data_IF_669638688411
#
_entry.id   IF_669638688411
#
_cell.length_a   1.000
_cell.length_b   1.000
_cell.length_c   1.000
_cell.angle_alpha   90.00
_cell.angle_beta   90.00
_cell.angle_gamma   90.00
#
_symmetry.space_group_name_H-M   'P 1'
#
loop_
_entity.id
_entity.type
_entity.pdbx_description
1 polymer ?
#
# COMPACT_ATOMS: atom_id res chain seq x y z
N UNK A 1 41.96 -49.52 0.17
CA UNK A 1 40.85 -49.25 0.69
C UNK A 1 39.95 -48.10 0.33
N UNK A 2 39.01 -48.36 -0.07
CA UNK A 2 37.98 -47.28 -0.53
C UNK A 2 37.67 -45.69 -0.06
N UNK A 3 37.92 -44.78 -0.67
CA UNK A 3 38.00 -43.31 -0.12
C UNK A 3 36.27 -43.26 -0.62
N UNK A 4 35.88 -42.48 0.21
CA UNK A 4 33.97 -42.77 0.28
C UNK A 4 33.66 -40.75 -0.11
N UNK A 5 33.64 -40.16 -0.94
CA UNK A 5 33.34 -39.13 -0.87
C UNK A 5 32.20 -38.66 -0.46
N UNK A 6 31.54 -37.77 0.78
CA UNK A 6 30.48 -37.61 1.64
C UNK A 6 30.79 -36.00 0.89
N UNK A 7 29.69 -35.60 -0.08
CA UNK A 7 29.37 -34.23 -0.15
C UNK A 7 28.18 -33.89 0.92
N UNK A 8 28.68 -32.48 1.46
CA UNK A 8 28.09 -31.46 1.98
C UNK A 8 26.80 -30.92 1.41
N UNK A 9 25.61 -31.30 1.65
CA UNK A 9 24.44 -30.57 1.59
C UNK A 9 24.11 -29.28 2.85
N UNK A 10 24.08 -27.98 2.31
CA UNK A 10 23.76 -26.92 3.02
C UNK A 10 22.46 -27.20 4.41
N UNK A 11 22.68 -27.81 5.34
CA UNK A 11 21.62 -28.03 5.88
C UNK A 11 22.04 -26.65 7.13
N UNK A 12 21.60 -25.43 6.93
CA UNK A 12 21.98 -24.80 8.42
C UNK A 12 22.14 -24.47 9.32
N UNK A 13 23.63 -24.58 9.74
CA UNK A 13 24.48 -25.02 10.30
C UNK A 13 25.98 -24.21 10.64
N UNK A 14 25.92 -23.63 11.82
CA UNK A 14 26.89 -22.77 12.09
C UNK A 14 28.45 -23.79 11.93
N UNK A 15 29.14 -22.73 11.37
CA UNK A 15 30.69 -23.91 10.75
C UNK A 15 31.58 -23.73 11.89
N UNK A 16 31.76 -24.15 12.94
CA UNK A 16 33.19 -24.18 13.90
C UNK A 16 34.10 -24.82 12.89
N UNK A 17 35.35 -24.22 13.16
CA UNK A 17 36.24 -24.81 12.43
C UNK A 17 37.36 -25.14 13.87
N UNK A 18 37.41 -26.18 13.91
CA UNK A 18 38.52 -26.84 14.91
C UNK A 18 39.97 -26.30 14.40
N UNK A 19 40.63 -25.73 14.52
CA UNK A 19 42.12 -25.47 14.33
C UNK A 19 42.73 -26.67 15.27
N UNK A 20 44.01 -27.69 14.38
CA UNK A 20 44.80 -28.25 15.42
C UNK A 20 45.99 -27.31 15.80
N UNK A 21 46.41 -27.29 17.17
CA UNK A 21 47.34 -26.28 17.80
C UNK A 21 48.82 -26.83 17.49
N UNK A 22 49.65 -25.58 17.09
CA UNK A 22 51.00 -25.59 17.25
C UNK A 22 51.37 -24.14 17.37
N UNK A 23 51.52 -23.96 19.34
CA UNK A 23 52.39 -23.15 19.71
C UNK A 23 52.03 -21.39 19.17
N UNK A 24 52.12 -20.90 19.98
CA UNK A 24 52.13 -19.25 19.81
C UNK A 24 51.32 -17.91 19.18
N UNK A 25 50.79 -17.54 20.20
CA UNK A 25 49.74 -16.13 19.63
C UNK A 25 48.71 -16.31 18.80
N UNK A 26 47.35 -16.58 19.05
CA UNK A 26 46.26 -16.52 18.47
C UNK A 26 45.83 -15.19 18.13
N UNK A 27 46.19 -14.41 17.80
CA UNK A 27 45.15 -13.57 17.02
C UNK A 27 43.62 -13.81 16.60
N UNK A 28 42.80 -13.83 17.25
CA UNK A 28 41.78 -14.61 16.89
C UNK A 28 41.22 -13.21 15.92
N UNK A 29 41.52 -13.39 14.86
CA UNK A 29 40.40 -12.39 13.45
C UNK A 29 38.81 -12.91 14.03
N UNK A 30 38.55 -12.15 14.68
CA UNK A 30 36.68 -12.33 14.21
C UNK A 30 36.56 -11.83 12.98
N UNK A 31 36.14 -12.43 11.75
CA UNK A 31 35.38 -12.10 10.89
C UNK A 31 34.17 -12.21 11.26
N UNK A 32 33.34 -11.40 11.91
CA UNK A 32 32.34 -11.50 12.32
C UNK A 32 31.97 -11.04 10.87
N UNK A 33 31.33 -11.90 9.98
CA UNK A 33 30.28 -12.05 9.08
C UNK A 33 29.47 -11.54 8.93
N UNK A 34 29.70 -9.76 9.16
CA UNK A 34 28.28 -8.69 9.57
C UNK A 34 26.97 -10.03 8.91
N UNK A 35 26.17 -10.62 9.81
CA UNK A 35 25.04 -11.00 9.36
C UNK A 35 24.05 -9.74 9.11
N UNK A 36 23.71 -9.54 8.00
CA UNK A 36 22.90 -8.42 7.84
C UNK A 36 21.43 -8.91 8.30
N UNK A 37 20.66 -8.93 9.40
CA UNK A 37 19.65 -9.20 9.67
C UNK A 37 18.83 -8.19 8.39
N UNK A 38 18.35 -8.59 7.41
CA UNK A 38 17.23 -7.96 7.28
C UNK A 38 16.14 -8.01 8.09
N UNK A 39 16.45 -6.35 8.60
CA UNK A 39 15.36 -5.79 9.28
C UNK A 39 13.74 -5.63 8.59
N UNK A 40 13.14 -6.30 8.72
CA UNK A 40 11.58 -6.62 8.03
C UNK A 40 11.37 -4.77 8.60
N UNK A 41 10.61 -4.42 7.62
CA UNK A 41 9.44 -3.31 7.33
C UNK A 41 8.75 -3.00 8.19
N UNK A 42 8.17 -2.38 9.06
CA UNK A 42 7.20 -1.40 9.36
C UNK A 42 6.20 -1.45 9.41
N UNK A 43 4.88 -1.35 9.26
CA UNK A 43 3.48 -0.68 8.93
C UNK A 43 3.20 0.05 9.69
N UNK A 44 3.07 1.41 9.97
CA UNK A 44 2.75 2.12 10.53
C UNK A 44 0.88 2.31 10.75
N UNK A 45 0.38 3.63 10.73
CA UNK A 45 -1.16 3.70 10.44
C UNK A 45 -1.64 4.17 9.11
N UNK A 46 -3.18 4.10 8.49
CA UNK A 46 -3.49 4.97 7.90
C UNK A 46 -4.39 5.89 8.38
N UNK A 47 -4.33 7.50 8.34
CA UNK A 47 -5.30 8.47 8.04
C UNK A 47 -6.72 8.19 7.49
N UNK A 48 -7.49 8.15 8.70
CA UNK A 48 -8.63 7.72 8.62
C UNK A 48 -9.18 6.30 8.08
N UNK A 49 -8.55 5.42 9.22
CA UNK A 49 -8.39 4.01 9.19
C UNK A 49 -9.74 3.36 8.87
N UNK A 50 -11.23 4.21 9.33
CA UNK A 50 -12.31 3.78 9.18
C UNK A 50 -13.10 4.79 8.47
N UNK A 51 -13.67 4.78 7.43
CA UNK A 51 -14.90 6.19 6.87
C UNK A 51 -15.28 5.67 6.09
N UNK A 52 -16.11 6.19 4.88
CA UNK A 52 -16.79 6.50 3.95
C UNK A 52 -16.71 7.41 3.34
N UNK A 53 -16.53 7.32 1.69
CA UNK A 53 -16.76 7.99 0.66
C UNK A 53 -18.14 8.02 -0.29
N UNK A 54 -18.39 8.66 -0.99
CA UNK A 54 -18.78 8.11 -2.26
C UNK A 54 -18.15 8.02 -3.35
N UNK A 55 -18.77 7.05 -4.74
CA UNK A 55 -17.80 7.43 -5.89
C UNK A 55 -17.87 8.89 -6.95
N UNK A 56 -16.81 8.25 -7.35
CA UNK A 56 -16.72 9.51 -8.06
C UNK A 56 -16.26 10.86 -7.11
N UNK A 57 -15.84 10.45 -5.71
CA UNK A 57 -15.27 11.80 -5.40
C UNK A 57 -13.70 11.20 -4.94
N UNK A 58 -12.84 12.52 -5.22
CA UNK A 58 -11.64 12.38 -4.72
C UNK A 58 -11.40 12.11 -3.00
N UNK A 59 -10.81 11.06 -2.53
CA UNK A 59 -10.09 10.83 -1.22
C UNK A 59 -8.48 11.03 -1.07
N UNK A 60 -8.25 11.52 -0.33
CA UNK A 60 -7.00 11.11 0.71
C UNK A 60 -6.30 10.27 1.76
N UNK A 61 -5.60 9.24 1.74
CA UNK A 61 -5.54 8.30 2.65
C UNK A 61 -3.91 8.60 3.34
N UNK A 62 -3.35 8.95 3.90
CA UNK A 62 -2.32 9.19 4.57
C UNK A 62 -1.78 7.70 5.17
N UNK A 63 -0.70 6.99 4.42
CA UNK A 63 0.04 5.69 5.03
C UNK A 63 1.44 6.10 5.57
N UNK A 64 1.79 5.29 6.62
CA UNK A 64 3.17 5.58 7.06
C UNK A 64 3.56 4.04 6.79
N UNK A 65 5.12 4.35 6.49
CA UNK A 65 5.88 2.62 6.46
C UNK A 65 7.26 3.06 7.01
N UNK A 66 7.97 2.23 7.97
CA UNK A 66 9.05 2.38 8.39
C UNK A 66 10.18 1.03 8.63
N UNK A 67 11.45 1.24 7.92
CA UNK A 67 12.08 0.42 8.13
C UNK A 67 13.53 0.97 9.27
N UNK A 68 13.83 -0.15 9.95
CA UNK A 68 14.75 0.50 11.23
C UNK A 68 15.55 1.26 10.77
N UNK A 69 16.08 1.71 9.80
CA UNK A 69 17.82 1.94 10.01
C UNK A 69 17.20 3.63 9.05
N UNK A 70 16.99 3.27 7.78
CA UNK A 70 16.32 4.78 6.96
C UNK A 70 15.13 4.62 6.13
N UNK A 71 14.24 5.24 5.94
CA UNK A 71 13.03 4.94 4.84
C UNK A 71 13.58 5.04 3.22
N UNK A 72 14.92 5.22 3.37
CA UNK A 72 15.39 5.65 2.27
C UNK A 72 15.51 3.40 1.81
N UNK A 73 15.78 3.11 2.63
CA UNK A 73 15.90 1.37 2.43
C UNK A 73 14.65 0.99 2.22
N UNK A 74 13.57 1.43 2.09
CA UNK A 74 12.59 0.81 1.76
C UNK A 74 12.44 0.76 0.02
N UNK A 75 12.49 -0.65 -0.87
CA UNK A 75 12.19 -0.16 -2.12
C UNK A 75 10.89 -0.20 -2.48
N UNK A 76 9.66 -0.55 -2.22
CA UNK A 76 8.31 -0.24 -2.61
C UNK A 76 7.69 -0.67 -1.19
N UNK A 77 6.70 0.12 -0.89
CA UNK A 77 4.99 0.59 -0.36
C UNK A 77 3.92 0.58 -1.41
N UNK A 78 3.09 -0.30 -0.50
CA UNK A 78 1.62 -0.75 -1.63
C UNK A 78 0.67 -0.61 -0.45
N UNK A 79 -0.44 0.51 -1.02
CA UNK A 79 -1.48 0.61 -0.03
C UNK A 79 -2.36 -0.14 -1.17
N UNK A 80 -3.28 -1.00 -0.06
CA UNK A 80 -4.56 -1.69 -1.08
C UNK A 80 -5.95 -1.65 -0.50
N UNK A 81 -6.58 -1.64 -1.24
CA UNK A 81 -8.41 -0.98 -0.73
C UNK A 81 -8.88 -2.55 -2.00
N UNK A 82 -9.27 -3.45 -0.89
CA UNK A 82 -10.27 -4.35 -1.74
C UNK A 82 -11.06 -4.95 -0.21
N UNK A 83 -12.08 -6.40 -0.74
CA UNK A 83 -12.42 -6.89 -0.07
C UNK A 83 -11.96 -8.00 1.22
N UNK A 84 -10.75 -8.40 0.51
CA UNK A 84 -10.07 -9.30 0.77
C UNK A 84 -8.23 -8.75 0.22
N UNK A 85 -7.18 -9.90 0.49
CA UNK A 85 -5.86 -9.48 -0.07
C UNK A 85 -5.99 -10.30 -1.69
N UNK A 86 -6.33 -9.34 -2.19
CA UNK A 86 -5.69 -9.17 -4.13
C UNK A 86 -5.91 -8.02 -4.87
N UNK A 87 -4.71 -8.58 -5.69
CA UNK A 87 -4.79 -7.29 -6.67
C UNK A 87 -5.50 -7.37 -7.74
N UNK A 88 -6.64 -8.22 -8.19
CA UNK A 88 -7.62 -8.20 -8.97
C UNK A 88 -8.80 -7.55 -8.56
N UNK A 89 -9.30 -6.36 -9.30
CA UNK A 89 -10.65 -5.70 -9.11
C UNK A 89 -10.47 -4.87 -8.28
N UNK A 90 -9.59 -4.47 -7.83
CA UNK A 90 -9.26 -3.10 -6.76
C UNK A 90 -8.60 -2.18 -7.08
N UNK A 91 -8.40 -1.12 -5.48
CA UNK A 91 -7.52 -0.42 -5.88
C UNK A 91 -6.44 -0.56 -5.32
N UNK A 92 -4.86 -1.18 -6.05
CA UNK A 92 -3.93 -1.42 -5.05
C UNK A 92 -2.74 0.00 -5.65
N UNK A 93 -2.52 0.25 -4.88
CA UNK A 93 -1.25 1.69 -5.29
C UNK A 93 -0.15 0.77 -4.97
N UNK A 94 1.13 1.50 -5.78
CA UNK A 94 2.55 1.20 -5.16
C UNK A 94 3.14 1.82 -5.65
N UNK A 95 3.68 2.69 -4.63
CA UNK A 95 4.87 3.53 -4.63
C UNK A 95 6.42 3.04 -4.43
N UNK A 96 7.08 2.81 -5.50
CA UNK A 96 8.93 2.75 -5.42
C UNK A 96 9.32 3.78 -5.51
N UNK A 97 10.32 3.65 -4.05
CA UNK A 97 10.81 4.52 -3.53
C UNK A 97 12.60 5.16 -4.13
N UNK A 98 12.31 3.48 -4.83
CA UNK A 98 14.42 3.83 -5.66
C UNK A 98 14.02 4.50 -6.64
N UNK A 99 12.83 4.48 -7.45
CA UNK A 99 12.26 5.12 -9.06
C UNK A 99 11.80 6.22 -8.54
N UNK A 100 11.39 6.24 -7.43
CA UNK A 100 10.35 7.67 -7.32
C UNK A 100 8.81 7.90 -7.91
N UNK A 101 8.21 6.23 -8.26
CA UNK A 101 7.48 5.82 -8.99
C UNK A 101 6.01 5.57 -8.77
N UNK A 102 4.92 5.94 -8.69
CA UNK A 102 3.85 5.59 -8.44
C UNK A 102 3.11 4.79 -9.50
N UNK A 103 2.30 3.41 -9.13
CA UNK A 103 1.46 2.47 -9.92
C UNK A 103 0.24 2.25 -9.71
N UNK A 104 -0.32 1.84 -10.53
CA UNK A 104 -2.13 1.19 -10.12
C UNK A 104 -1.76 -0.16 -10.77
N UNK A 105 -2.33 -1.31 -10.04
CA UNK A 105 -2.70 -2.91 -10.47
C UNK A 105 -3.91 -2.49 -11.28
N UNK A 106 -3.56 -3.44 -12.44
CA UNK A 106 -4.44 -3.40 -13.49
C UNK A 106 -5.63 -4.46 -12.86
N UNK A 107 -6.55 -4.55 -14.13
CA UNK A 107 -8.25 -4.99 -13.21
C UNK A 107 -8.03 -6.35 -12.58
N UNK A 108 -7.11 -7.06 -13.61
CA UNK A 108 -6.76 -8.62 -13.37
C UNK A 108 -5.87 -9.14 -12.04
N UNK A 109 -5.10 -7.84 -11.99
CA UNK A 109 -3.92 -7.58 -10.49
C UNK A 109 -2.65 -8.54 -11.08
N UNK A 110 -2.55 -8.34 -12.61
CA UNK A 110 -1.46 -9.29 -13.02
C UNK A 110 -0.31 -8.28 -13.39
N UNK A 111 -0.59 -7.07 -14.22
CA UNK A 111 0.63 -6.12 -14.18
C UNK A 111 0.20 -4.80 -13.46
N UNK A 112 1.19 -3.91 -13.36
CA UNK A 112 1.16 -2.76 -13.12
C UNK A 112 1.06 -1.01 -13.95
N UNK A 113 0.33 -0.66 -14.02
CA UNK A 113 0.22 0.80 -14.39
C UNK A 113 1.22 1.62 -14.19
N UNK A 114 1.44 2.78 -14.87
CA UNK A 114 1.40 4.31 -14.71
C UNK A 114 3.44 4.27 -14.81
N UNK A 115 4.01 4.46 -13.47
CA UNK A 115 4.94 4.57 -13.37
C UNK A 115 5.82 6.32 -13.77
N UNK A 116 4.66 7.41 -13.14
CA UNK A 116 5.10 8.30 -12.78
C UNK A 116 5.29 9.06 -11.49
N UNK A 117 5.97 9.79 -11.54
CA UNK A 117 6.41 10.39 -10.28
C UNK A 117 5.24 11.20 -9.61
N UNK A 118 5.22 11.15 -8.01
CA UNK A 118 4.22 11.98 -7.69
C UNK A 118 4.18 13.62 -7.50
N UNK A 119 3.36 13.81 -7.69
CA UNK A 119 3.20 15.48 -7.46
C UNK A 119 3.42 15.77 -9.08
N UNK A 120 3.67 14.61 -10.49
CA UNK A 120 3.48 15.10 -11.54
C UNK A 120 1.94 15.21 -12.26
N UNK A 121 1.68 15.73 -13.35
CA UNK A 121 0.30 15.73 -14.16
C UNK A 121 -0.10 14.63 -14.60
N UNK A 122 0.12 13.51 -14.02
CA UNK A 122 -1.18 12.31 -14.77
C UNK A 122 -1.79 11.25 -13.67
N UNK A 123 -2.52 11.05 -14.41
CA UNK A 123 -3.11 10.08 -13.78
C UNK A 123 -3.44 8.79 -14.24
N UNK A 124 -3.79 7.72 -13.14
CA UNK A 124 -3.11 5.99 -13.57
C UNK A 124 -4.93 5.77 -13.08
N UNK A 125 -5.18 5.10 -13.71
CA UNK A 125 -6.60 4.44 -13.60
C UNK A 125 -6.63 2.84 -13.70
N UNK A 126 -7.60 2.30 -13.68
CA UNK A 126 -8.41 1.01 -13.76
C UNK A 126 -10.07 0.78 -13.67
N UNK A 127 -10.29 -0.01 -14.03
CA UNK A 127 -11.81 0.05 -13.77
C UNK A 127 -12.88 0.27 -12.73
N UNK A 128 -12.03 0.06 -11.30
CA UNK A 128 -12.20 0.69 -10.23
C UNK A 128 -11.84 1.79 -9.85
N UNK A 129 -11.19 2.55 -9.79
CA UNK A 129 -10.32 3.46 -9.57
C UNK A 129 -9.43 4.32 -10.28
N UNK A 130 -9.20 5.86 -9.90
CA UNK A 130 -8.32 6.53 -10.27
C UNK A 130 -7.21 6.96 -9.44
N UNK A 131 -6.13 6.93 -9.53
CA UNK A 131 -5.14 7.49 -8.85
C UNK A 131 -4.54 9.02 -9.63
N UNK A 132 -4.60 9.67 -8.53
CA UNK A 132 -4.10 11.17 -9.18
C UNK A 132 -3.12 11.39 -8.66
N UNK A 133 -2.18 12.00 -9.75
CA UNK A 133 -0.25 11.90 -9.50
C UNK A 133 -0.30 13.22 -9.07
N UNK A 134 -0.75 13.80 -9.21
CA UNK A 134 -0.47 15.45 -9.15
C UNK A 134 -0.69 15.89 -7.54
N UNK A 135 -2.03 15.20 -7.14
CA UNK A 135 -1.64 15.43 -5.77
C UNK A 135 -1.34 14.75 -4.75
N UNK A 136 -0.92 13.79 -4.95
CA UNK A 136 0.04 12.32 -4.66
C UNK A 136 1.42 13.13 -4.20
N UNK A 137 1.75 13.16 -2.91
CA UNK A 137 2.76 13.28 -2.18
C UNK A 137 3.38 12.42 -1.45
N UNK A 138 4.80 12.66 -1.27
CA UNK A 138 5.16 11.52 -0.85
C UNK A 138 6.71 12.74 0.28
N UNK A 139 7.06 11.71 1.39
CA UNK A 139 7.65 12.51 2.28
C UNK A 139 8.27 11.07 3.15
N UNK A 140 9.54 11.38 3.34
CA UNK A 140 10.35 10.42 4.47
C UNK A 140 10.94 11.23 5.58
N UNK A 141 11.17 11.15 6.67
CA UNK A 141 11.31 11.57 8.00
C UNK A 141 12.38 10.44 8.95
N UNK A 142 14.04 10.44 8.85
CA UNK A 142 14.69 9.25 9.78
C UNK A 142 14.20 7.73 8.96
N UNK A 143 13.31 7.05 9.95
CA UNK A 143 13.36 5.86 9.73
C UNK A 143 11.76 5.61 8.83
N UNK A 144 10.90 6.69 8.92
CA UNK A 144 9.50 6.85 8.15
C UNK A 144 9.32 7.25 6.91
N UNK A 145 9.00 6.60 5.89
CA UNK A 145 8.16 7.13 5.31
C UNK A 145 6.82 7.06 5.39
N UNK A 146 6.23 8.41 4.41
CA UNK A 146 4.94 8.74 4.53
C UNK A 146 4.25 8.92 2.91
N UNK A 147 3.09 8.59 2.62
CA UNK A 147 2.45 8.61 1.43
C UNK A 147 1.43 9.09 1.84
N UNK A 148 0.70 10.34 0.85
CA UNK A 148 -0.83 10.87 0.53
C UNK A 148 -1.32 10.45 -0.36
N UNK A 149 -1.81 9.26 -0.74
CA UNK A 149 -2.73 8.94 -1.69
C UNK A 149 -3.62 9.96 -2.09
N UNK A 150 -4.09 9.86 -3.34
CA UNK A 150 -5.24 10.59 -3.94
C UNK A 150 -6.00 9.66 -5.13
N UNK A 151 -7.25 9.64 -4.47
CA UNK A 151 -7.67 8.19 -4.43
C UNK A 151 -9.15 8.38 -5.03
N UNK A 152 -9.31 8.47 -6.50
CA UNK A 152 -10.77 8.08 -6.97
C UNK A 152 -11.68 6.73 -6.84
N UNK A 153 -12.88 6.42 -6.05
CA UNK A 153 -13.37 5.40 -6.86
C UNK A 153 -14.45 5.26 -7.39
N UNK A 154 -14.27 4.61 -8.21
CA UNK A 154 -15.52 4.43 -9.76
C UNK A 154 -16.74 3.84 -8.96
N UNK A 155 -17.73 4.12 -9.86
CA UNK A 155 -18.99 3.27 -9.82
C UNK A 155 -19.30 1.98 -9.18
N UNK A 156 -18.23 0.63 -10.00
CA UNK A 156 -18.33 -0.53 -9.76
C UNK A 156 -17.48 -0.94 -8.79
N UNK A 157 -16.99 0.07 -7.75
CA UNK A 157 -16.07 -0.52 -6.54
C UNK A 157 -16.76 -0.16 -5.27
N UNK A 158 -18.04 0.12 -5.67
CA UNK A 158 -19.10 0.35 -3.92
C UNK A 158 -18.99 -0.84 -2.93
N UNK A 159 -19.34 -0.62 -1.59
CA UNK A 159 -19.64 -1.41 -0.88
C UNK A 159 -18.54 -1.58 0.01
N UNK A 160 -18.64 -2.01 0.87
CA UNK A 160 -17.69 -2.32 2.35
C UNK A 160 -16.28 -2.65 1.54
N UNK A 161 -15.22 -2.06 1.93
CA UNK A 161 -13.65 -2.54 1.92
C UNK A 161 -12.82 -2.53 2.87
N UNK A 162 -11.74 -3.39 2.99
CA UNK A 162 -10.76 -3.64 3.75
C UNK A 162 -9.51 -2.57 3.36
N UNK A 163 -8.79 -1.87 4.00
CA UNK A 163 -7.84 -1.33 3.67
C UNK A 163 -6.13 -1.59 4.24
N UNK A 164 -5.05 -1.98 2.90
CA UNK A 164 -4.44 -3.23 3.89
C UNK A 164 -3.18 -2.43 3.59
N UNK A 165 -2.22 -2.35 4.17
CA UNK A 165 -0.20 -2.05 3.86
C UNK A 165 0.40 -3.25 3.82
N UNK A 166 1.26 -2.91 3.08
CA UNK A 166 2.61 -3.66 2.45
C UNK A 166 3.14 -2.82 2.21
N UNK A 167 4.99 -3.26 2.48
CA UNK A 167 6.16 -2.98 2.20
C UNK A 167 7.40 -3.65 2.04
N UNK A 168 8.53 -3.57 1.34
CA UNK A 168 9.17 -4.39 1.03
C UNK A 168 10.26 -3.12 1.12
N UNK A 169 11.65 -3.94 1.75
CA UNK A 169 13.00 -3.48 1.45
C UNK A 169 13.85 -3.55 0.67
N UNK A 170 15.15 -3.03 0.47
CA UNK A 170 16.25 -3.43 -0.99
C UNK A 170 16.42 -4.37 -0.58
N UNK A 171 16.37 -5.56 0.96
CA UNK A 171 16.90 -6.60 0.78
C UNK A 171 16.03 -7.47 0.80
N UNK A 172 14.74 -7.47 0.26
CA UNK A 172 13.80 -8.28 -0.19
C UNK A 172 12.98 -8.99 1.36
N UNK A 173 13.34 -8.07 2.16
CA UNK A 173 12.87 -8.39 3.37
C UNK A 173 10.98 -8.01 3.58
N UNK A 174 9.97 -8.54 3.69
CA UNK A 174 8.85 -8.14 3.09
C UNK A 174 7.81 -8.16 4.58
N UNK A 175 7.33 -7.51 5.41
CA UNK A 175 5.94 -6.80 6.45
C UNK A 175 5.08 -7.81 6.84
N UNK A 176 4.74 -8.61 5.01
CA UNK A 176 3.17 -9.20 4.84
C UNK A 176 2.39 -7.97 4.68
N UNK A 177 1.27 -8.25 4.37
CA UNK A 177 0.17 -7.50 3.77
C UNK A 177 -0.98 -7.93 5.20
N UNK A 178 -1.09 -6.63 5.72
CA UNK A 178 -1.59 -6.42 7.13
C UNK A 178 -2.96 -5.75 6.57
N UNK A 179 -4.16 -5.71 7.44
CA UNK A 179 -5.08 -5.11 7.56
C UNK A 179 -4.87 -4.15 8.38
N UNK A 180 -5.27 -2.62 8.30
CA UNK A 180 -4.81 -1.54 8.84
C UNK A 180 -6.62 -0.56 9.34
N UNK A 181 -7.40 -0.94 8.30
CA UNK A 181 -8.62 -0.31 8.52
C UNK A 181 -10.05 -0.90 7.37
N UNK A 182 -10.61 0.09 7.36
CA UNK A 182 -12.09 -0.32 6.61
C UNK A 182 -11.95 1.12 6.03
N UNK A 183 -13.01 0.65 4.64
CA UNK A 183 -14.06 2.04 4.20
C UNK A 183 -15.07 1.24 3.22
N UNK A 184 -15.82 2.34 3.09
CA UNK A 184 -17.22 1.96 2.48
C UNK A 184 -17.58 2.79 1.65
N UNK A 185 -17.69 2.40 0.23
CA UNK A 185 -17.82 3.18 -0.68
C UNK A 185 -19.28 3.15 -1.33
N UNK A 186 -20.15 4.06 -1.15
CA UNK A 186 -21.26 4.55 -1.48
C UNK A 186 -21.21 4.76 -3.36
N UNK A 187 -23.30 4.86 -3.44
CA UNK A 187 -23.35 4.89 -5.19
C UNK A 187 -23.09 6.35 -4.63
N UNK A 188 -23.13 6.80 -6.17
CA UNK A 188 -23.76 8.23 -6.06
C UNK A 188 -24.94 8.82 -5.70
N UNK A 189 -24.88 9.53 -4.80
CA UNK A 189 -25.98 10.33 -4.05
C UNK A 189 -27.20 10.38 -5.57
N UNK A 190 -28.49 9.99 -5.27
CA UNK A 190 -30.00 10.32 -6.26
C UNK A 190 -30.46 11.05 -6.20
N UNK A 191 -30.40 12.06 -7.21
CA UNK A 191 -31.53 13.39 -7.14
C UNK A 191 -32.36 13.25 -7.23
N UNK A 192 -33.26 14.31 -5.90
CA UNK A 192 -34.93 13.95 -5.89
C UNK A 192 -35.48 15.09 -6.65
N UNK A 193 -36.63 14.00 -7.46
CA UNK A 193 -37.35 15.20 -7.86
C UNK A 193 -38.55 16.17 -6.96
N UNK A 194 -38.93 16.95 -6.73
CA UNK A 194 -39.81 17.87 -5.82
C UNK A 194 -40.91 17.75 -6.89
N UNK A 195 -41.84 17.29 -6.05
CA UNK A 195 -43.30 17.29 -6.24
C UNK A 195 -44.28 18.20 -5.56
N UNK A 196 -44.79 18.96 -6.30
CA UNK A 196 -45.02 19.36 -7.40
C UNK A 196 -44.25 19.97 -8.14
N UNK A 197 -42.67 20.07 -9.02
CA UNK A 197 -41.93 20.54 -9.67
C UNK A 197 -42.40 21.96 -10.21
N UNK A 198 -43.46 22.49 -9.81
CA UNK A 198 -43.81 24.22 -10.33
C UNK A 198 -45.16 24.73 -9.36
N UNK A 199 -45.22 25.70 -8.85
CA UNK A 199 -46.25 26.31 -8.19
C UNK A 199 -47.48 26.13 -9.00
N UNK A 200 -48.75 26.33 -9.37
CA UNK A 200 -49.71 26.31 -9.44
C UNK A 200 -50.71 26.56 -8.70
N UNK A 201 -50.44 26.93 -7.32
CA UNK A 201 -51.62 27.57 -6.45
C UNK A 201 -51.73 28.55 -6.24
N UNK A 202 -53.57 28.71 -6.11
CA UNK A 202 -53.53 30.06 -5.74
C UNK A 202 -53.14 30.85 -4.73
N UNK A 203 -53.40 32.11 -4.97
CA UNK A 203 -52.99 33.16 -3.88
C UNK A 203 -53.35 32.93 -2.63
N UNK A 204 -52.69 32.45 -1.15
CA UNK A 204 -53.12 32.36 0.15
C UNK A 204 -53.65 30.77 0.54
N UNK A 205 -53.68 29.96 -0.64
CA UNK A 205 -52.95 28.43 0.06
C UNK A 205 -51.99 27.74 0.58
N UNK A 206 -51.52 27.45 1.30
CA UNK A 206 -50.36 26.40 1.82
C UNK A 206 -50.27 25.35 0.31
N UNK A 207 -49.28 25.21 0.34
CA UNK A 207 -48.59 24.07 -0.70
C UNK A 207 -47.72 23.24 0.03
N UNK A 208 -47.81 21.95 0.53
CA UNK A 208 -47.24 20.91 0.72
C UNK A 208 -46.34 20.43 -0.24
N UNK A 209 -44.66 20.76 -0.30
CA UNK A 209 -44.05 19.83 -1.00
C UNK A 209 -43.65 18.91 -0.37
N UNK A 210 -43.18 17.57 -1.10
CA UNK A 210 -42.93 15.95 -0.66
C UNK A 210 -41.54 15.70 -1.18
N UNK A 211 -40.30 15.80 -0.72
CA UNK A 211 -39.34 15.30 -0.98
C UNK A 211 -39.38 13.60 -0.57
N UNK A 212 -38.87 12.73 -1.55
CA UNK A 212 -38.45 11.18 -1.23
C UNK A 212 -37.17 11.56 -1.32
N UNK A 213 -36.28 10.92 -0.19
CA UNK A 213 -34.95 10.67 -0.03
C UNK A 213 -34.65 8.79 -0.51
#
# INVERSE_FOLDING_TARGET
MKSTDNKLFPKQGFMVLKTRSIVGAYLVLFLFCSSVFANTPTLGTITSSTGNSHVDIAQAFTTTYADSSSWQHLWTVNFLVNTQVSGASCFSGLYNQNSNQLFLRDDSGTAWLGGYAPGSANIIENSYAKLDCSLTTVSGNGTTLTVNWRVTFKAPFTGAKNTYLLATDDANANSGVVQKGTWTIKPAPTVCTITPSSCAGQVGIPQTFTGTY
#
